data_IF_418460404473
#
_entry.id   IF_418460404473
#
_cell.length_a   1.000
_cell.length_b   1.000
_cell.length_c   1.000
_cell.angle_alpha   90.00
_cell.angle_beta   90.00
_cell.angle_gamma   90.00
#
_symmetry.space_group_name_H-M   'P 1'
#
loop_
_entity.id
_entity.type
_entity.pdbx_description
1 polymer ?
#
# COMPACT_ATOMS: atom_id res chain seq x y z
N UNK A 1 24.25 17.59 -1.67
CA UNK A 1 22.71 17.10 -1.38
C UNK A 1 23.07 16.53 -0.17
N UNK A 2 21.88 16.50 0.59
CA UNK A 2 21.98 15.42 1.70
C UNK A 2 21.65 13.81 0.95
N UNK A 3 22.54 13.18 1.13
CA UNK A 3 22.26 11.24 1.00
C UNK A 3 21.43 11.23 1.94
N UNK A 4 20.66 10.52 1.63
CA UNK A 4 19.43 9.55 2.53
C UNK A 4 19.30 8.40 2.19
N UNK A 5 19.86 7.55 3.80
CA UNK A 5 19.89 5.91 3.47
C UNK A 5 18.92 4.75 3.95
N UNK A 6 18.57 4.12 3.01
CA UNK A 6 17.22 2.66 3.60
C UNK A 6 17.70 2.38 4.93
N UNK A 7 16.82 3.23 6.21
CA UNK A 7 16.88 2.14 7.22
C UNK A 7 16.27 1.23 7.17
N UNK A 8 15.44 0.30 6.29
CA UNK A 8 14.59 -0.72 6.38
C UNK A 8 14.06 -1.04 4.99
N UNK A 9 13.44 -2.25 5.14
CA UNK A 9 12.63 -2.91 3.75
C UNK A 9 11.79 -3.02 4.00
N UNK A 10 9.92 -3.19 3.37
CA UNK A 10 9.22 -3.84 3.65
C UNK A 10 8.62 -4.94 2.79
N UNK A 11 8.29 -5.92 3.53
CA UNK A 11 7.50 -7.02 2.63
C UNK A 11 6.50 -7.35 2.75
N UNK A 12 5.13 -7.14 1.26
CA UNK A 12 4.35 -7.35 1.47
C UNK A 12 4.18 -8.29 0.60
N UNK A 13 2.53 -8.75 0.30
CA UNK A 13 1.74 -9.92 -0.32
C UNK A 13 2.02 -9.58 -1.93
N UNK A 14 2.53 -7.86 -2.48
CA UNK A 14 2.66 -7.65 -3.70
C UNK A 14 3.77 -7.46 -3.88
N UNK A 15 4.02 -8.19 -5.19
CA UNK A 15 5.29 -8.29 -5.90
C UNK A 15 5.35 -6.97 -6.62
N UNK A 16 4.18 -7.14 -7.31
CA UNK A 16 4.56 -6.00 -8.37
C UNK A 16 3.22 -4.73 -8.52
N UNK A 17 3.03 -3.93 -9.10
CA UNK A 17 2.10 -3.04 -8.49
C UNK A 17 1.06 -2.99 -8.93
N UNK A 18 0.17 -4.08 -9.37
CA UNK A 18 -1.00 -4.61 -10.02
C UNK A 18 -1.38 -4.80 -8.65
N UNK A 19 -2.67 -4.31 -8.38
CA UNK A 19 -3.39 -4.69 -6.81
C UNK A 19 -2.85 -4.15 -5.79
N UNK A 20 -1.77 -3.40 -5.71
CA UNK A 20 -1.47 -2.59 -4.27
C UNK A 20 -2.48 -1.88 -3.94
N UNK A 21 -2.89 -1.21 -2.62
CA UNK A 21 -4.00 -0.21 -2.35
C UNK A 21 -3.28 0.96 -2.22
N UNK A 22 -4.52 1.99 -3.12
CA UNK A 22 -3.91 2.92 -3.93
C UNK A 22 -3.42 3.89 -2.72
N UNK A 23 -3.74 3.95 -1.41
CA UNK A 23 -3.29 4.92 -0.38
C UNK A 23 -3.31 3.90 0.74
N UNK A 24 -2.33 4.06 2.01
CA UNK A 24 -2.07 3.60 2.96
C UNK A 24 -3.75 3.41 3.92
N UNK A 25 -3.74 2.20 4.59
CA UNK A 25 -5.05 2.34 4.99
C UNK A 25 -6.48 1.98 4.67
N UNK A 26 -6.25 1.76 3.73
CA UNK A 26 -7.51 1.65 2.68
C UNK A 26 -8.00 -0.27 2.64
N UNK A 27 -7.12 -0.58 2.86
CA UNK A 27 -7.07 -2.05 2.39
C UNK A 27 -6.37 -3.25 3.99
N UNK A 28 -7.01 -3.71 4.18
CA UNK A 28 -6.21 -4.36 5.87
C UNK A 28 -4.63 -5.29 4.92
N UNK A 29 -4.36 -4.82 4.58
CA UNK A 29 -2.59 -5.02 4.13
C UNK A 29 -1.85 -5.63 5.09
N UNK A 30 -1.76 -6.87 5.49
CA UNK A 30 -0.28 -7.02 6.77
C UNK A 30 1.25 -6.43 5.74
N UNK A 31 2.05 -5.82 6.36
CA UNK A 31 3.52 -6.23 5.82
C UNK A 31 4.50 -6.22 7.24
N UNK A 32 5.62 -6.58 6.64
CA UNK A 32 6.62 -6.98 7.73
C UNK A 32 7.98 -5.57 7.68
N UNK A 33 8.45 -5.00 8.58
CA UNK A 33 9.48 -3.93 8.24
C UNK A 33 10.38 -4.46 8.64
N UNK A 34 11.49 -4.96 7.81
CA UNK A 34 13.13 -5.22 7.96
C UNK A 34 13.53 -4.64 8.18
N UNK A 35 14.38 -4.58 9.56
CA UNK A 35 15.85 -3.29 9.24
C UNK A 35 17.20 -3.30 8.80
N UNK A 36 17.95 -2.95 8.21
CA UNK A 36 19.33 -2.74 7.73
C UNK A 36 20.00 -3.67 8.80
N UNK A 37 20.86 -3.87 8.26
CA UNK A 37 21.73 -4.56 9.39
C UNK A 37 22.74 -3.27 10.37
N UNK A 38 22.80 -2.41 10.10
CA UNK A 38 23.70 -0.95 10.49
C UNK A 38 22.58 -0.29 11.71
N UNK A 39 20.76 -0.61 11.71
CA UNK A 39 20.03 -0.18 12.72
C UNK A 39 19.26 -1.29 12.93
N UNK A 40 19.99 -2.22 13.47
CA UNK A 40 18.92 -3.33 13.76
C UNK A 40 19.41 -3.32 15.74
N UNK A 41 19.54 -2.51 16.03
CA UNK A 41 19.75 -1.83 17.51
C UNK A 41 18.37 -1.97 18.27
N UNK A 42 17.71 -3.39 18.92
CA UNK A 42 16.42 -2.81 19.58
C UNK A 42 16.10 -1.66 20.50
N UNK A 43 17.42 -0.72 20.88
CA UNK A 43 16.83 0.19 21.78
C UNK A 43 16.17 1.09 20.86
N UNK A 44 16.65 1.36 19.46
CA UNK A 44 15.94 2.36 18.46
C UNK A 44 14.57 2.23 18.08
N UNK A 45 13.81 0.93 18.64
CA UNK A 45 12.88 0.88 18.61
C UNK A 45 11.91 0.72 20.15
N UNK A 46 12.94 0.83 21.04
CA UNK A 46 12.18 0.96 22.75
C UNK A 46 11.08 2.44 22.58
N UNK A 47 10.13 1.69 23.35
CA UNK A 47 8.45 2.95 23.06
C UNK A 47 7.93 2.80 22.06
N UNK A 48 8.50 2.06 20.81
CA UNK A 48 7.75 2.33 19.61
C UNK A 48 6.18 1.45 19.74
N UNK A 49 6.43 0.46 20.17
CA UNK A 49 4.77 -0.31 20.71
C UNK A 49 3.82 -0.01 21.39
N UNK A 50 4.20 1.63 22.43
CA UNK A 50 2.92 1.94 22.92
C UNK A 50 2.25 3.04 21.69
N UNK A 51 2.37 3.18 20.60
CA UNK A 51 1.88 3.87 19.69
C UNK A 51 1.44 2.61 18.15
N UNK A 52 -0.33 3.31 18.38
CA UNK A 52 -0.97 2.60 17.09
C UNK A 52 -0.83 2.45 15.66
N UNK A 53 -0.17 3.63 15.37
CA UNK A 53 0.21 3.96 13.66
C UNK A 53 1.61 4.63 13.77
N UNK A 54 2.31 4.10 13.02
CA UNK A 54 3.71 4.94 12.48
C UNK A 54 3.65 5.15 11.06
N UNK A 55 4.26 6.46 10.50
CA UNK A 55 4.56 7.12 9.56
C UNK A 55 5.74 6.17 8.92
N UNK A 56 5.79 5.91 7.61
CA UNK A 56 6.58 5.13 6.81
C UNK A 56 6.97 6.52 5.97
N UNK A 57 8.07 6.37 5.83
CA UNK A 57 8.96 7.64 4.66
C UNK A 57 9.98 6.66 3.43
N UNK A 58 9.00 6.71 2.29
CA UNK A 58 9.80 5.92 1.41
C UNK A 58 10.16 6.30 0.30
N UNK A 59 10.67 5.28 -0.84
CA UNK A 59 10.55 6.08 -1.85
C UNK A 59 10.19 4.68 -2.99
N UNK A 60 9.63 5.67 -3.98
CA UNK A 60 9.18 4.75 -5.47
C UNK A 60 10.15 4.91 -6.13
N UNK A 61 10.97 3.53 -5.78
CA UNK A 61 11.87 3.32 -6.80
C UNK A 61 11.78 2.63 -7.65
N UNK A 62 10.87 1.73 -7.87
CA UNK A 62 10.46 1.20 -9.33
C UNK A 62 9.46 2.26 -10.25
N UNK A 63 9.71 3.35 -9.88
CA UNK A 63 9.03 4.37 -10.60
C UNK A 63 10.02 5.81 -10.96
N UNK A 64 11.41 5.44 -10.46
CA UNK A 64 12.23 6.56 -11.07
C UNK A 64 12.36 7.04 -11.87
N UNK A 65 12.75 8.68 -12.85
CA UNK A 65 12.98 8.98 -13.94
C UNK A 65 13.83 10.01 -13.57
N UNK A 66 14.47 10.37 -14.87
CA UNK A 66 15.53 10.89 -14.61
C UNK A 66 15.08 12.57 -15.04
N UNK A 67 13.96 12.80 -15.68
CA UNK A 67 13.31 14.00 -15.60
C UNK A 67 11.88 13.83 -15.26
N UNK A 68 11.25 14.82 -14.39
CA UNK A 68 10.27 15.15 -13.72
C UNK A 68 9.42 15.82 -14.53
N UNK A 69 8.30 16.27 -14.29
CA UNK A 69 7.13 17.03 -15.03
C UNK A 69 6.21 17.69 -13.98
N UNK A 70 6.32 18.75 -14.41
CA UNK A 70 5.48 19.79 -12.93
C UNK A 70 3.92 19.18 -13.17
N UNK A 71 3.44 18.40 -14.49
CA UNK A 71 2.20 18.00 -14.16
C UNK A 71 2.48 16.59 -14.51
N UNK A 72 0.67 16.28 -13.83
CA UNK A 72 0.46 14.85 -14.09
C UNK A 72 -0.76 14.60 -14.67
N UNK A 73 -1.19 12.95 -15.20
CA UNK A 73 -2.64 12.95 -15.60
C UNK A 73 -3.27 12.04 -14.38
N UNK A 74 -3.76 12.52 -13.01
CA UNK A 74 -4.64 11.32 -12.38
C UNK A 74 -5.40 10.36 -13.19
N UNK A 75 -5.62 8.75 -12.92
CA UNK A 75 -6.14 8.02 -13.66
C UNK A 75 -7.73 8.33 -12.82
N UNK A 76 -7.66 9.02 -11.85
CA UNK A 76 -9.17 9.23 -11.07
C UNK A 76 -9.71 10.37 -12.12
N UNK A 77 -9.64 11.05 -12.72
CA UNK A 77 -10.07 11.96 -13.20
C UNK A 77 -10.03 11.65 -15.06
N UNK A 78 -10.19 10.73 -14.56
CA UNK A 78 -10.18 10.09 -16.50
C UNK A 78 -8.87 10.34 -17.31
N UNK A 79 -7.61 10.74 -16.42
CA UNK A 79 -6.15 10.28 -17.69
C UNK A 79 -6.19 11.68 -18.44
N UNK A 80 -7.70 12.18 -18.47
CA UNK A 80 -7.22 13.71 -19.63
C UNK A 80 -7.29 14.73 -18.89
N UNK A 81 -7.33 15.10 -17.58
CA UNK A 81 -7.39 16.12 -16.80
C UNK A 81 -5.61 16.46 -16.32
N UNK A 82 -5.30 17.30 -16.38
CA UNK A 82 -3.54 17.90 -16.50
C UNK A 82 -3.32 18.21 -14.54
N UNK A 83 -3.32 17.51 -13.63
CA UNK A 83 -3.11 18.55 -12.31
C UNK A 83 -1.33 18.56 -12.15
N UNK A 84 -1.01 20.05 -11.14
CA UNK A 84 0.04 20.24 -10.91
C UNK A 84 1.06 18.91 -9.97
N UNK A 85 1.91 18.34 -9.90
CA UNK A 85 2.11 16.88 -9.34
C UNK A 85 2.07 17.12 -8.15
N UNK A 86 2.17 18.38 -7.49
CA UNK A 86 2.41 18.50 -6.16
C UNK A 86 1.22 18.22 -4.99
N UNK A 87 0.01 18.70 -6.45
CA UNK A 87 -1.59 18.49 -5.93
C UNK A 87 -1.75 17.14 -6.05
N UNK A 88 -0.86 16.20 -6.35
CA UNK A 88 -1.33 14.49 -6.41
C UNK A 88 -0.48 14.04 -5.19
N UNK A 89 -0.67 12.85 -5.10
CA UNK A 89 0.34 11.62 -4.51
C UNK A 89 1.16 10.68 -5.92
N UNK A 90 1.31 10.94 -6.71
CA UNK A 90 2.37 10.56 -7.87
C UNK A 90 3.38 10.14 -7.57
N UNK A 91 3.58 9.32 -7.93
CA UNK A 91 5.41 8.77 -8.04
C UNK A 91 6.35 9.47 -8.82
N UNK A 92 5.66 10.26 -9.93
CA UNK A 92 6.29 10.99 -11.06
C UNK A 92 7.09 12.72 -10.48
N UNK A 93 7.37 12.44 -9.03
CA UNK A 93 7.99 13.92 -8.11
C UNK A 93 9.44 14.07 -8.51
N UNK A 94 9.95 15.08 -7.79
CA UNK A 94 11.80 15.71 -8.25
C UNK A 94 12.00 14.14 -7.91
N UNK A 95 11.96 13.98 -6.25
CA UNK A 95 12.06 13.08 -5.56
C UNK A 95 11.95 11.72 -4.78
N UNK A 96 10.68 11.50 -5.47
CA UNK A 96 10.06 10.03 -5.81
C UNK A 96 9.71 9.92 -3.94
N UNK A 97 9.62 10.72 -3.04
CA UNK A 97 9.76 9.56 -1.96
C UNK A 97 7.55 9.77 -1.51
N UNK A 98 7.36 8.81 -0.61
CA UNK A 98 6.09 8.34 -0.49
C UNK A 98 6.25 8.63 1.01
N UNK A 99 4.95 9.07 1.32
CA UNK A 99 4.56 9.27 2.94
C UNK A 99 3.37 8.20 3.23
N UNK A 100 3.62 7.15 3.96
CA UNK A 100 2.50 6.41 4.49
C UNK A 100 1.96 6.08 5.82
N UNK A 101 1.03 6.33 6.33
CA UNK A 101 0.54 5.95 7.95
C UNK A 101 0.10 4.12 7.66
N UNK A 102 0.81 3.61 8.74
CA UNK A 102 0.22 2.32 9.21
C UNK A 102 -0.10 1.55 10.48
N UNK A 103 -0.92 1.21 10.83
CA UNK A 103 -1.19 0.49 11.90
C UNK A 103 0.23 -0.30 12.03
N UNK A 104 0.48 -0.35 13.45
CA UNK A 104 1.30 -1.01 13.76
C UNK A 104 1.11 -2.42 14.62
N UNK A 105 0.87 -3.51 14.41
CA UNK A 105 0.08 -4.17 15.21
C UNK A 105 1.53 -5.25 16.14
N UNK A 106 2.40 -5.16 16.07
CA UNK A 106 3.56 -5.48 17.14
C UNK A 106 4.68 -5.17 16.75
N UNK A 107 5.97 -5.52 17.61
CA UNK A 107 7.30 -5.69 17.31
C UNK A 107 7.34 -6.96 17.76
N UNK A 108 8.31 -8.00 16.79
CA UNK A 108 8.89 -9.13 16.73
C UNK A 108 10.14 -9.06 17.26
N UNK A 109 10.77 -9.31 18.40
CA UNK A 109 11.98 -8.68 18.91
C UNK A 109 12.81 -9.34 18.85
N UNK A 110 12.47 -11.46 18.52
CA UNK A 110 13.49 -12.20 18.42
C UNK A 110 13.61 -12.73 17.01
N UNK A 111 14.07 -12.03 15.91
CA UNK A 111 14.25 -12.88 14.41
C UNK A 111 15.85 -12.95 14.35
N UNK A 112 16.18 -13.97 13.27
CA UNK A 112 17.38 -13.82 12.60
C UNK A 112 17.55 -12.58 11.77
N UNK A 113 16.77 -12.09 11.62
CA UNK A 113 16.98 -10.75 11.05
C UNK A 113 17.01 -9.65 11.78
N UNK A 114 16.54 -9.54 13.53
CA UNK A 114 16.67 -8.42 14.34
C UNK A 114 15.43 -8.21 14.57
N UNK A 115 14.79 -7.33 15.01
CA UNK A 115 13.97 -6.81 15.06
C UNK A 115 13.05 -6.41 13.95
N UNK A 116 11.75 -6.96 14.51
CA UNK A 116 10.89 -6.60 12.61
C UNK A 116 9.55 -6.26 13.48
N UNK A 117 9.10 -5.08 12.30
CA UNK A 117 8.00 -4.89 12.98
C UNK A 117 6.61 -4.98 12.07
N UNK A 118 5.99 -5.39 12.71
CA UNK A 118 4.41 -5.94 11.53
C UNK A 118 3.33 -4.85 11.80
N UNK A 119 3.02 -4.62 10.39
CA UNK A 119 2.25 -3.90 10.28
C UNK A 119 0.79 -4.00 9.35
N UNK A 120 -0.43 -3.11 9.43
CA UNK A 120 -1.44 -3.42 8.37
C UNK A 120 -1.59 -1.97 7.66
N UNK A 121 -2.27 -2.32 6.68
CA UNK A 121 -2.79 -0.68 5.36
C UNK A 121 -1.50 -0.73 5.25
N UNK A 122 -0.86 -1.47 4.45
CA UNK A 122 0.98 -0.90 3.59
C UNK A 122 0.08 -1.24 2.35
N UNK A 123 0.65 0.27 1.57
CA UNK A 123 0.58 0.56 -0.12
C UNK A 123 1.72 0.13 -0.37
N UNK A 124 2.41 -0.11 0.05
CA UNK A 124 3.73 -0.72 -0.82
C UNK A 124 4.18 -1.77 -1.54
N UNK A 125 4.74 -1.80 -2.31
CA UNK A 125 5.15 -3.28 -2.95
C UNK A 125 6.31 -4.08 -2.36
N UNK A 126 6.64 -4.81 -2.04
CA UNK A 126 7.47 -6.46 -1.17
C UNK A 126 8.90 -5.65 -1.98
N UNK A 127 9.97 -5.44 -1.00
CA UNK A 127 10.90 -4.85 -1.14
C UNK A 127 11.50 -3.20 -1.37
N UNK A 128 10.07 -2.13 -0.98
CA UNK A 128 10.23 -1.46 -1.09
C UNK A 128 10.91 -0.24 -0.09
N UNK A 129 12.31 0.39 -0.07
CA UNK A 129 13.08 1.56 0.84
C UNK A 129 12.31 2.30 1.76
N UNK A 130 12.60 2.13 3.19
CA UNK A 130 12.12 2.97 4.21
C UNK A 130 13.20 3.56 4.49
N UNK A 131 12.55 4.96 4.42
CA UNK A 131 13.85 5.86 4.68
C UNK A 131 14.00 6.65 6.27
N UNK A 132 12.94 6.44 6.73
CA UNK A 132 12.40 6.88 7.95
C UNK A 132 11.23 6.07 8.76
N UNK A 133 11.25 6.08 10.11
CA UNK A 133 9.81 5.79 10.84
C UNK A 133 9.52 6.53 11.65
N UNK A 134 8.29 7.12 12.19
CA UNK A 134 8.13 8.22 12.99
C UNK A 134 7.09 7.69 13.43
N UNK A 135 6.70 7.66 14.93
CA UNK A 135 5.23 7.71 15.58
C UNK A 135 4.03 8.87 15.26
N UNK A 136 3.06 7.65 14.60
CA UNK A 136 1.84 8.85 14.35
C UNK A 136 1.12 9.34 15.46
N UNK A 137 0.94 11.19 15.70
CA UNK A 137 0.46 11.66 16.60
C UNK A 137 -0.52 12.48 16.42
N UNK A 138 -2.16 11.76 17.18
CA UNK A 138 -2.89 12.00 16.31
C UNK A 138 -4.02 13.67 17.10
N UNK A 139 -3.09 13.71 18.24
CA UNK A 139 -3.45 15.24 17.95
C UNK A 139 -2.64 16.27 17.07
N UNK A 140 -1.85 16.26 16.18
CA UNK A 140 -1.21 16.97 15.40
C UNK A 140 -0.90 16.26 14.07
N UNK A 141 -1.58 14.86 13.88
CA UNK A 141 -1.21 14.65 12.28
C UNK A 141 -2.56 14.14 12.04
N UNK A 142 -3.98 14.56 12.85
CA UNK A 142 -5.31 14.47 12.85
C UNK A 142 -5.95 15.57 11.98
N UNK A 143 -6.34 15.98 11.26
CA UNK A 143 -7.14 16.77 10.48
C UNK A 143 -8.61 16.37 9.76
N UNK A 144 -9.40 16.08 10.35
CA UNK A 144 -10.89 15.81 10.17
C UNK A 144 -11.52 16.79 9.42
N UNK A 145 -11.24 17.85 9.43
CA UNK A 145 -12.30 19.06 8.55
C UNK A 145 -10.99 19.07 7.72
N UNK A 146 -10.13 18.51 7.11
CA UNK A 146 -9.09 19.45 6.11
C UNK A 146 -9.99 18.79 4.78
N UNK A 147 -9.15 19.65 3.73
CA UNK A 147 -10.48 19.69 2.29
C UNK A 147 -9.85 18.93 1.22
N UNK A 148 -10.71 18.07 0.71
CA UNK A 148 -10.11 16.74 0.21
C UNK A 148 -9.49 17.46 -1.59
N UNK A 149 -9.58 18.28 -1.78
CA UNK A 149 -9.84 18.46 -3.43
C UNK A 149 -10.13 18.22 -4.31
N UNK A 150 -9.78 18.07 -5.34
CA UNK A 150 -9.94 16.93 -6.39
C UNK A 150 -10.42 15.78 -5.99
N UNK A 151 -9.89 15.02 -4.76
CA UNK A 151 -10.45 13.69 -3.67
C UNK A 151 -11.93 13.43 -3.30
N UNK A 152 -11.77 14.92 -2.78
CA UNK A 152 -13.11 15.06 -2.33
C UNK A 152 -14.45 14.20 -3.28
N UNK A 153 -15.69 13.24 -2.12
CA UNK A 153 -16.43 12.38 -2.67
C UNK A 153 -15.67 11.05 -3.90
N UNK A 154 -14.39 10.78 -3.56
CA UNK A 154 -13.58 9.69 -4.39
C UNK A 154 -13.82 8.44 -2.96
N UNK A 155 -14.27 9.18 -1.76
CA UNK A 155 -13.80 7.60 -0.54
C UNK A 155 -14.93 6.90 -1.56
N UNK A 156 -14.31 5.41 -2.26
CA UNK A 156 -14.52 4.49 -3.16
C UNK A 156 -16.20 4.07 -2.50
N UNK A 157 -16.96 3.51 -3.06
CA UNK A 157 -18.03 2.80 -3.82
C UNK A 157 -16.97 1.10 -3.45
N UNK A 158 -17.11 0.32 -2.62
CA UNK A 158 -16.73 -0.89 -2.30
C UNK A 158 -17.33 -1.79 -3.10
N UNK A 159 -16.68 -2.90 -4.04
CA UNK A 159 -17.25 -4.08 -4.67
C UNK A 159 -17.76 -4.75 -3.53
N UNK A 160 -18.90 -5.94 -3.68
CA UNK A 160 -19.23 -6.78 -2.83
C UNK A 160 -18.38 -8.01 -3.44
N UNK A 161 -17.30 -8.83 -3.09
CA UNK A 161 -16.74 -9.80 -2.94
C UNK A 161 -16.97 -11.19 -3.10
N UNK A 162 -17.29 -11.80 -4.11
CA UNK A 162 -17.46 -13.28 -3.93
C UNK A 162 -16.30 -14.40 -4.32
N UNK A 163 -15.95 -14.78 -3.04
CA UNK A 163 -14.31 -15.80 -2.96
C UNK A 163 -15.12 -17.02 -1.93
N UNK A 164 -15.32 -18.02 -3.15
CA UNK A 164 -15.64 -19.38 -2.77
C UNK A 164 -14.18 -19.67 -1.47
N UNK A 165 -15.19 -20.58 -0.32
CA UNK A 165 -14.19 -21.13 1.03
C UNK A 165 -12.93 -21.72 0.02
N UNK A 166 -13.12 -22.75 -0.69
CA UNK A 166 -11.68 -23.56 -1.51
C UNK A 166 -10.68 -22.85 -1.78
N UNK A 167 -11.26 -21.63 -2.14
CA UNK A 167 -10.14 -20.76 -3.33
C UNK A 167 -9.60 -19.86 -2.05
N UNK A 168 -9.91 -19.19 -1.09
CA UNK A 168 -10.01 -18.26 0.16
C UNK A 168 -8.56 -19.46 0.76
N UNK A 169 -8.86 -20.72 0.87
CA UNK A 169 -8.11 -21.38 1.94
C UNK A 169 -6.77 -22.15 1.46
N UNK A 170 -6.72 -21.86 -0.27
CA UNK A 170 -5.43 -21.33 -0.85
C UNK A 170 -4.38 -20.63 -0.34
N UNK A 171 -4.80 -18.95 0.28
CA UNK A 171 -3.77 -18.11 0.94
C UNK A 171 -3.94 -18.75 2.22
N UNK A 172 -2.75 -18.27 2.42
CA UNK A 172 -1.98 -18.26 3.93
C UNK A 172 -3.28 -16.95 4.79
N UNK A 173 -3.64 -17.79 5.73
CA UNK A 173 -4.79 -17.46 6.88
C UNK A 173 -4.51 -15.72 7.12
N UNK A 174 -3.08 -15.75 7.64
CA UNK A 174 -2.91 -14.01 7.84
C UNK A 174 -3.03 -12.71 6.69
N UNK A 175 -3.03 -13.45 5.40
CA UNK A 175 -3.04 -12.57 4.20
C UNK A 175 -4.69 -12.39 3.48
N UNK A 176 -5.47 -13.24 3.94
CA UNK A 176 -6.91 -13.93 3.68
C UNK A 176 -7.68 -12.36 3.89
N UNK A 177 -7.72 -11.81 5.21
CA UNK A 177 -8.43 -10.76 5.41
C UNK A 177 -7.93 -9.50 4.30
N UNK A 178 -6.32 -9.30 4.16
CA UNK A 178 -6.25 -8.28 3.08
C UNK A 178 -6.38 -8.57 1.86
N UNK A 179 -6.41 -9.71 1.45
CA UNK A 179 -6.87 -9.86 -0.09
C UNK A 179 -7.92 -9.79 -0.32
N UNK A 180 -9.64 -9.49 0.70
CA UNK A 180 -10.69 -9.77 0.15
C UNK A 180 -10.85 -7.63 0.31
N UNK A 181 -10.00 -7.46 1.54
CA UNK A 181 -10.31 -6.48 1.77
C UNK A 181 -9.81 -5.10 -0.01
N UNK A 182 -8.20 -5.95 -0.19
CA UNK A 182 -8.02 -5.26 -1.74
C UNK A 182 -9.17 -5.74 -2.62
N UNK A 183 -9.15 -6.98 -2.92
CA UNK A 183 -10.42 -6.70 -3.88
C UNK A 183 -11.86 -6.02 -3.83
N UNK A 184 -12.32 -5.91 -2.98
CA UNK A 184 -13.20 -4.99 -2.10
C UNK A 184 -13.52 -3.38 -3.14
N UNK A 185 -11.62 -3.23 -2.84
CA UNK A 185 -11.41 -1.60 -2.93
C UNK A 185 -11.14 -1.33 -4.48
N UNK A 186 -11.72 -2.55 -5.43
CA UNK A 186 -11.58 -2.36 -7.13
C UNK A 186 -10.17 -2.34 -7.41
N UNK A 187 -9.43 -3.62 -7.69
CA UNK A 187 -7.98 -3.10 -7.75
C UNK A 187 -7.82 -3.01 -9.55
N UNK A 188 -8.68 -2.90 -10.50
CA UNK A 188 -8.84 -2.45 -11.89
C UNK A 188 -8.33 -1.31 -11.65
N UNK A 189 -7.83 -1.21 -13.50
CA UNK A 189 -8.06 0.82 -13.82
C UNK A 189 -9.34 0.97 -14.06
N UNK A 190 -9.44 2.01 -13.38
CA UNK A 190 -10.80 2.71 -13.46
C UNK A 190 -11.08 2.99 -14.78
N UNK A 191 -10.60 2.97 -15.94
CA UNK A 191 -11.08 2.74 -17.27
C UNK A 191 -11.60 1.81 -18.23
N UNK A 192 -11.64 0.83 -17.51
CA UNK A 192 -11.83 -0.45 -18.17
C UNK A 192 -12.69 -0.82 -17.28
N UNK A 193 -14.19 -0.79 -17.94
CA UNK A 193 -15.35 -1.66 -17.73
C UNK A 193 -15.63 -2.60 -18.73
N UNK A 194 -14.92 -3.67 -18.70
CA UNK A 194 -15.12 -5.00 -19.28
C UNK A 194 -15.62 -5.72 -18.17
N UNK A 195 -16.96 -6.56 -18.57
CA UNK A 195 -17.24 -7.68 -17.46
C UNK A 195 -17.10 -9.21 -17.79
N UNK A 196 -16.97 -8.99 -19.42
CA UNK A 196 -16.07 -10.40 -19.69
C UNK A 196 -15.20 -10.43 -19.58
N UNK A 197 -14.25 -9.45 -19.16
CA UNK A 197 -13.04 -9.48 -19.35
C UNK A 197 -12.01 -10.32 -17.22
N UNK A 198 -11.38 -10.91 -17.74
CA UNK A 198 -10.71 -11.85 -16.33
C UNK A 198 -9.54 -10.83 -16.28
N UNK A 199 -9.38 -10.99 -15.14
CA UNK A 199 -8.00 -9.99 -14.58
C UNK A 199 -6.90 -10.88 -13.63
N UNK A 200 -5.92 -11.30 -13.76
CA UNK A 200 -4.97 -11.26 -12.88
C UNK A 200 -4.10 -10.79 -12.02
N UNK A 201 -3.91 -10.71 -10.65
CA UNK A 201 -3.38 -10.25 -9.68
C UNK A 201 -1.98 -11.03 -8.82
N UNK A 202 -1.19 -10.27 -8.51
CA UNK A 202 0.02 -11.12 -7.99
C UNK A 202 -0.35 -10.87 -6.59
N UNK A 203 -1.02 -11.87 -5.97
CA UNK A 203 -0.55 -11.42 -3.76
C UNK A 203 -0.11 -12.77 -3.44
N UNK A 204 0.59 -12.63 -2.81
CA UNK A 204 1.11 -13.82 -1.30
C UNK A 204 1.79 -14.47 -2.37
N UNK A 205 2.59 -14.34 -3.38
CA UNK A 205 3.17 -15.63 -4.00
C UNK A 205 1.99 -16.34 -4.99
N UNK A 206 1.27 -15.75 -4.89
CA UNK A 206 -0.13 -16.54 -5.75
C UNK A 206 -0.59 -15.30 -6.94
N UNK A 207 -1.59 -16.44 -8.04
CA UNK A 207 -2.13 -15.49 -8.91
C UNK A 207 -3.74 -15.28 -8.58
N UNK A 208 -4.07 -14.43 -8.11
CA UNK A 208 -5.76 -14.93 -8.21
C UNK A 208 -6.30 -13.93 -9.45
N UNK A 209 -7.01 -14.64 -10.39
CA UNK A 209 -7.81 -14.24 -11.14
C UNK A 209 -9.24 -13.90 -10.12
N UNK A 210 -9.94 -12.65 -11.49
CA UNK A 210 -11.38 -12.64 -10.67
C UNK A 210 -11.64 -11.88 -11.73
N UNK A 211 -13.61 -11.42 -12.18
CA UNK A 211 -13.92 -10.68 -12.89
C UNK A 211 -14.62 -9.50 -12.13
N UNK A 212 -15.40 -8.37 -12.72
CA UNK A 212 -16.09 -8.12 -11.94
C UNK A 212 -17.25 -7.26 -12.88
N UNK A 213 -18.29 -7.54 -12.59
CA UNK A 213 -20.05 -7.11 -13.17
C UNK A 213 -21.33 -6.69 -12.42
N UNK A 214 -21.63 -5.71 -12.67
CA UNK A 214 -22.86 -5.07 -12.01
C UNK A 214 -22.41 -4.78 -9.93
N UNK A 215 -20.85 -4.48 -9.60
CA UNK A 215 -20.35 -3.95 -8.39
C UNK A 215 -20.07 -5.35 -7.33
N UNK A 216 -20.36 -6.09 -8.31
CA UNK A 216 -19.77 -7.79 -7.59
C UNK A 216 -18.36 -8.23 -8.28
N UNK A 217 -17.38 -8.36 -7.33
CA UNK A 217 -16.43 -9.12 -7.77
C UNK A 217 -16.07 -10.87 -7.43
N UNK A 218 -16.08 -11.63 -8.50
CA UNK A 218 -16.61 -12.64 -8.32
C UNK A 218 -14.55 -13.28 -8.81
N UNK A 219 -14.04 -13.97 -7.51
CA UNK A 219 -12.66 -14.34 -7.69
C UNK A 219 -13.05 -16.38 -8.51
N UNK A 220 -12.17 -16.12 -9.36
CA UNK A 220 -12.09 -17.36 -9.96
C UNK A 220 -11.04 -18.34 -9.98
N UNK A 221 -10.20 -18.20 -9.68
CA UNK A 221 -8.85 -19.25 -8.88
C UNK A 221 -7.93 -18.61 -8.40
N UNK A 222 -7.71 -19.33 -7.55
CA UNK A 222 -6.00 -18.69 -6.75
C UNK A 222 -4.82 -19.61 -7.37
N UNK A 223 -3.86 -19.36 -8.06
CA UNK A 223 -2.89 -20.01 -9.00
C UNK A 223 -1.70 -19.90 -8.09
#
# INVERSE_FOLDING_TARGET
MADITPIARIETPFAEKFGVPRQSGVAACPGRIVLEPPYRDPAALRGLEDFSHIWLIWQFDRALRQDWSPTVRPPRLGGNTRMGVFATRSPFRPNGLGLSSVALERVEWDTPEGPVLHVRGADLVSGTPIFDIKPYLAYTDSHPDAAGGFTAGLAGERLTVECPASLLDAVPEAQRQGLLSVLANDPRPRYQDDPARVYGMAYGGRNVRFRVEGGVLTVLGVE
#
